data_IF_322021422852
#
_entry.id   IF_322021422852
#
_cell.length_a   1.000
_cell.length_b   1.000
_cell.length_c   1.000
_cell.angle_alpha   90.00
_cell.angle_beta   90.00
_cell.angle_gamma   90.00
#
_symmetry.space_group_name_H-M   'P 1'
#
loop_
_entity.id
_entity.type
_entity.pdbx_description
1 polymer ?
#
# COMPACT_ATOMS: atom_id res chain seq x y z
N UNK A 1 5.82 19.43 -1.38
CA UNK A 1 5.29 17.81 -0.78
C UNK A 1 5.84 17.77 0.55
N UNK A 2 7.25 18.03 1.09
CA UNK A 2 7.35 18.00 2.51
C UNK A 2 6.82 18.65 3.67
N UNK A 3 6.87 19.95 3.00
CA UNK A 3 5.81 21.02 3.87
C UNK A 3 4.24 20.47 4.05
N UNK A 4 3.93 19.60 3.01
CA UNK A 4 2.31 19.71 3.50
C UNK A 4 2.30 18.27 4.08
N UNK A 5 3.25 17.13 4.15
CA UNK A 5 3.12 16.04 4.92
C UNK A 5 3.41 16.85 6.54
N UNK A 6 4.66 17.68 6.81
CA UNK A 6 4.36 18.31 7.81
C UNK A 6 3.73 19.05 8.82
N UNK A 7 2.59 19.14 7.80
CA UNK A 7 0.85 20.47 8.35
C UNK A 7 0.18 19.02 8.47
N UNK A 8 -0.12 17.98 7.62
CA UNK A 8 -1.11 17.39 7.11
C UNK A 8 -1.18 16.03 7.83
N UNK A 9 0.05 15.43 8.07
CA UNK A 9 0.06 13.84 8.58
C UNK A 9 0.74 14.40 10.17
N UNK A 10 0.20 13.70 11.11
CA UNK A 10 0.49 13.79 12.47
C UNK A 10 1.81 12.47 12.86
N UNK A 11 2.19 11.82 11.97
CA UNK A 11 3.48 11.08 11.92
C UNK A 11 4.17 12.02 11.87
N UNK A 12 4.36 12.54 10.29
CA UNK A 12 5.60 12.89 9.53
C UNK A 12 5.79 14.47 10.26
N UNK A 13 5.07 15.22 11.40
CA UNK A 13 5.08 16.45 11.75
C UNK A 13 5.62 16.42 12.92
N UNK A 14 5.55 14.98 13.86
CA UNK A 14 6.53 14.82 15.19
C UNK A 14 7.82 14.06 14.64
N UNK A 15 7.87 13.49 13.69
CA UNK A 15 8.99 12.88 13.17
C UNK A 15 9.98 14.14 12.38
N UNK A 16 9.47 14.88 11.82
CA UNK A 16 10.50 16.15 11.64
C UNK A 16 10.67 17.10 12.60
N UNK A 17 9.65 16.89 13.39
CA UNK A 17 10.16 18.19 14.67
C UNK A 17 11.39 17.55 15.26
N UNK A 18 11.37 16.21 15.59
CA UNK A 18 12.45 15.34 16.34
C UNK A 18 13.71 15.52 15.26
N UNK A 19 13.95 15.40 14.59
CA UNK A 19 14.98 15.76 13.48
C UNK A 19 15.32 17.48 13.33
N UNK A 20 14.66 17.85 14.03
CA UNK A 20 15.05 19.13 14.40
C UNK A 20 15.03 20.05 12.91
N UNK A 21 14.61 19.74 11.73
CA UNK A 21 14.41 19.91 10.02
C UNK A 21 13.17 20.99 10.16
N UNK A 22 13.09 22.19 10.03
CA UNK A 22 12.50 23.04 9.53
C UNK A 22 12.04 23.45 7.73
N UNK A 23 11.48 22.57 7.06
CA UNK A 23 11.45 22.67 5.64
C UNK A 23 10.89 23.94 5.07
N UNK A 24 11.63 24.76 5.01
CA UNK A 24 11.73 26.29 3.22
C UNK A 24 11.36 25.69 2.31
N UNK A 25 10.32 26.28 1.94
CA UNK A 25 9.84 26.15 0.68
C UNK A 25 10.71 26.46 -0.84
N UNK A 26 11.67 27.28 -0.41
CA UNK A 26 12.72 27.92 -1.60
C UNK A 26 13.98 26.71 -1.16
N UNK A 27 14.46 26.38 -0.69
CA UNK A 27 15.02 24.80 -0.15
C UNK A 27 15.26 23.76 -1.80
N UNK A 28 16.56 24.19 -2.38
CA UNK A 28 16.60 23.44 -3.49
C UNK A 28 16.68 22.01 -3.26
N UNK A 29 16.29 21.21 -3.91
CA UNK A 29 16.58 19.06 -3.78
C UNK A 29 17.36 18.91 -3.59
N UNK A 30 18.83 19.46 -3.90
CA UNK A 30 19.88 19.04 -3.34
C UNK A 30 20.32 19.31 -2.18
N UNK A 31 19.28 20.07 -1.77
CA UNK A 31 19.72 20.78 -0.23
C UNK A 31 18.99 20.04 0.57
N UNK A 32 17.99 19.37 0.26
CA UNK A 32 17.04 18.58 1.05
C UNK A 32 18.19 17.13 1.78
N UNK A 33 18.25 17.18 3.05
CA UNK A 33 19.30 16.03 3.48
C UNK A 33 18.28 15.24 3.77
N UNK A 34 19.12 13.93 3.38
CA UNK A 34 18.49 12.82 3.03
C UNK A 34 18.16 12.20 4.27
N UNK A 35 16.54 11.89 4.21
CA UNK A 35 16.02 11.20 5.85
C UNK A 35 16.08 10.05 5.45
N UNK A 36 16.27 8.93 6.69
CA UNK A 36 15.89 7.69 6.66
C UNK A 36 14.60 7.18 6.31
N UNK A 37 14.95 6.16 5.72
CA UNK A 37 13.30 5.97 4.60
C UNK A 37 11.96 5.00 5.70
N UNK A 38 11.19 5.36 5.77
CA UNK A 38 9.99 4.41 6.55
C UNK A 38 10.20 2.97 6.62
N UNK A 39 10.26 2.75 7.42
CA UNK A 39 10.63 1.19 7.65
C UNK A 39 8.83 0.52 7.64
N UNK A 40 9.12 -1.17 6.92
CA UNK A 40 7.42 -1.58 7.38
C UNK A 40 6.91 -1.53 8.83
N UNK A 41 7.61 -1.86 9.66
CA UNK A 41 7.12 -2.09 11.29
C UNK A 41 6.47 -0.62 11.71
N UNK A 42 6.95 1.00 11.11
CA UNK A 42 6.49 1.78 11.71
C UNK A 42 5.90 2.32 10.85
N UNK A 43 5.42 1.81 9.65
CA UNK A 43 3.98 2.11 8.92
C UNK A 43 3.27 1.25 9.40
N UNK A 44 3.23 0.36 10.18
CA UNK A 44 2.01 -1.06 10.85
C UNK A 44 1.77 -0.42 11.68
N UNK A 45 2.68 -0.05 12.46
CA UNK A 45 2.77 0.92 13.68
C UNK A 45 1.48 1.92 13.92
N UNK A 46 2.25 3.07 12.60
CA UNK A 46 1.86 4.71 12.48
C UNK A 46 0.51 4.50 12.07
N UNK A 47 0.04 3.48 11.52
CA UNK A 47 -1.76 3.42 10.75
C UNK A 47 -2.11 4.83 10.35
N UNK A 48 -3.23 4.92 11.42
CA UNK A 48 -3.95 5.92 11.28
C UNK A 48 -3.03 7.32 11.06
N UNK A 49 -2.13 7.31 12.23
CA UNK A 49 -1.54 8.74 12.22
C UNK A 49 -0.49 9.26 11.03
N UNK A 50 -0.41 8.17 10.12
CA UNK A 50 0.40 8.39 8.81
C UNK A 50 -0.98 9.23 7.30
N UNK A 51 -2.08 8.96 8.02
CA UNK A 51 -3.18 9.57 6.79
C UNK A 51 -2.86 11.20 7.40
N UNK A 52 -3.26 11.87 6.22
CA UNK A 52 -3.79 13.03 5.42
C UNK A 52 -4.85 13.64 5.99
N UNK A 53 -4.69 14.48 6.92
CA UNK A 53 -6.06 15.06 7.60
C UNK A 53 -6.41 16.27 6.30
N UNK A 54 -5.87 16.79 5.46
CA UNK A 54 -6.15 18.01 4.96
C UNK A 54 -6.44 17.53 2.81
N UNK A 55 -7.60 16.38 3.12
CA UNK A 55 -7.55 16.04 1.85
C UNK A 55 -8.76 17.29 1.07
N UNK A 56 -8.61 18.19 -0.06
CA UNK A 56 -9.51 18.61 -1.04
C UNK A 56 -10.77 17.64 -1.37
N UNK A 57 -11.96 18.28 -0.52
CA UNK A 57 -13.30 17.88 -0.97
C UNK A 57 -13.64 17.28 -2.06
N UNK A 58 -12.96 17.93 -3.14
CA UNK A 58 -13.24 17.87 -4.73
C UNK A 58 -12.91 16.22 -5.15
N UNK A 59 -11.98 15.85 -4.03
CA UNK A 59 -11.17 14.76 -4.51
C UNK A 59 -11.88 13.36 -4.58
N UNK A 60 -13.26 13.14 -3.78
CA UNK A 60 -14.13 12.52 -4.02
C UNK A 60 -14.12 11.47 -2.56
N UNK A 61 -14.57 10.31 -2.75
CA UNK A 61 -14.55 9.63 -1.38
C UNK A 61 -13.35 8.92 -1.25
N UNK A 62 -13.14 8.43 -0.09
CA UNK A 62 -12.17 7.77 0.70
C UNK A 62 -11.85 6.20 0.62
N UNK A 63 -11.10 5.50 -0.18
CA UNK A 63 -10.97 4.14 -0.87
C UNK A 63 -10.06 3.60 0.39
N UNK A 64 -10.36 2.47 1.06
CA UNK A 64 -9.16 2.12 1.36
C UNK A 64 -8.67 0.87 0.34
N UNK A 65 -7.11 0.47 0.32
CA UNK A 65 -6.13 -0.42 -0.15
C UNK A 65 -5.65 -1.22 0.59
N UNK A 66 -5.70 -2.15 0.88
CA UNK A 66 -4.56 -3.20 1.55
C UNK A 66 -3.99 -4.41 0.82
N UNK A 67 -2.40 -3.91 1.18
CA UNK A 67 -1.20 -5.19 0.81
C UNK A 67 -1.88 -6.55 0.97
N UNK A 68 -2.41 -7.12 0.01
CA UNK A 68 -2.66 -8.85 0.53
C UNK A 68 -0.93 -9.35 0.58
N UNK A 69 -0.18 -9.35 1.46
CA UNK A 69 0.93 -10.26 1.77
C UNK A 69 0.95 -10.98 2.64
N UNK A 70 2.14 -11.98 2.53
CA UNK A 70 2.79 -12.90 3.05
C UNK A 70 2.79 -13.32 3.96
N UNK A 71 3.44 -11.82 4.95
CA UNK A 71 3.97 -11.58 6.22
C UNK A 71 3.07 -11.20 7.43
N UNK A 72 1.93 -11.69 7.05
CA UNK A 72 0.51 -11.55 8.44
C UNK A 72 0.34 -10.15 8.62
N UNK A 73 0.55 -9.28 8.88
CA UNK A 73 0.75 -7.57 8.84
C UNK A 73 0.05 -6.87 7.39
N UNK A 74 -0.94 -7.19 6.90
CA UNK A 74 -1.17 -5.97 6.16
C UNK A 74 -0.75 -4.50 5.78
N UNK A 75 -0.49 -3.57 5.24
CA UNK A 75 -0.44 -2.18 5.63
C UNK A 75 -1.46 -1.67 4.58
N UNK A 76 -1.82 -1.21 5.40
CA UNK A 76 -3.05 -0.60 4.59
C UNK A 76 -2.68 1.18 4.05
N UNK A 77 -3.03 1.48 2.52
CA UNK A 77 -3.35 2.72 2.39
C UNK A 77 -4.57 3.20 1.79
N UNK A 78 -4.88 4.70 1.92
CA UNK A 78 -5.58 5.15 1.59
C UNK A 78 -5.83 5.93 0.53
N UNK A 79 -7.01 6.36 -0.47
CA UNK A 79 -6.81 6.38 -1.82
C UNK A 79 -8.34 7.46 -2.21
N UNK A 80 -7.89 8.29 -2.41
CA UNK A 80 -9.15 9.09 -3.04
C UNK A 80 -9.73 8.84 -4.76
N UNK A 81 -11.21 8.98 -4.75
CA UNK A 81 -11.51 8.67 -6.01
C UNK A 81 -11.06 9.29 -7.00
N UNK A 82 -10.11 10.27 -7.30
CA UNK A 82 -9.61 11.31 -8.74
C UNK A 82 -8.47 10.12 -8.24
N UNK A 83 -7.60 9.69 -7.41
CA UNK A 83 -6.47 8.85 -7.39
C UNK A 83 -6.66 7.58 -8.03
N UNK A 84 -7.74 7.10 -7.78
CA UNK A 84 -8.19 5.45 -8.48
C UNK A 84 -8.26 5.80 -9.39
N UNK A 85 -8.75 6.63 -10.07
CA UNK A 85 -9.25 7.02 -11.76
C UNK A 85 -8.04 7.31 -12.50
N UNK A 86 -7.14 8.04 -12.06
CA UNK A 86 -5.69 7.93 -12.64
C UNK A 86 -4.91 6.55 -12.57
N UNK A 87 -5.33 6.18 -11.70
CA UNK A 87 -4.73 4.79 -11.53
C UNK A 87 -5.01 3.69 -12.32
N UNK A 88 -6.31 3.65 -12.59
CA UNK A 88 -7.03 2.82 -14.17
C UNK A 88 -7.08 3.20 -15.43
N UNK A 89 -6.96 4.62 -15.50
CA UNK A 89 -6.49 5.04 -16.47
C UNK A 89 -4.86 4.91 -17.10
N UNK A 90 -3.62 4.49 -16.05
CA UNK A 90 -2.19 4.43 -16.46
C UNK A 90 -2.25 2.48 -16.47
N UNK A 91 -3.13 1.95 -15.71
CA UNK A 91 -3.35 0.27 -15.80
C UNK A 91 -3.60 0.33 -17.16
N UNK A 92 -5.07 1.00 -17.99
CA UNK A 92 -5.45 0.36 -19.08
C UNK A 92 -4.38 0.97 -20.05
N UNK A 93 -3.54 2.21 -20.31
CA UNK A 93 -2.33 2.50 -20.73
C UNK A 93 -1.51 1.75 -21.02
N UNK A 94 -1.04 1.04 -19.96
CA UNK A 94 0.01 0.40 -19.44
C UNK A 94 -0.19 -1.11 -20.80
N UNK A 95 -1.47 -2.10 -20.75
CA UNK A 95 -2.28 -2.70 -21.60
C UNK A 95 -2.18 -2.71 -22.84
N UNK A 96 -2.41 -1.46 -23.18
CA UNK A 96 -2.31 -1.01 -24.47
C UNK A 96 -1.33 -0.56 -25.29
N UNK A 97 -0.15 -0.27 -24.47
CA UNK A 97 1.09 0.05 -24.78
C UNK A 97 2.16 -2.02 -25.08
N UNK A 98 1.50 -2.25 -24.29
CA UNK A 98 2.01 -4.05 -24.49
C UNK A 98 1.13 -5.01 -25.11
N UNK A 99 -0.22 -4.14 -26.12
CA UNK A 99 -1.23 -5.29 -26.70
C UNK A 99 -1.80 -6.06 -26.53
N UNK A 100 -1.58 -6.10 -24.86
CA UNK A 100 -2.43 -6.89 -24.35
C UNK A 100 -4.05 -7.30 -24.66
N UNK A 101 -4.46 -8.52 -24.77
CA UNK A 101 -5.79 -8.91 -25.36
C UNK A 101 -6.39 -8.60 -24.31
N UNK A 102 -7.55 -7.24 -24.59
CA UNK A 102 -8.69 -7.05 -23.09
C UNK A 102 -9.59 -7.98 -23.32
N UNK A 103 -9.73 -8.90 -24.37
CA UNK A 103 -11.11 -10.02 -24.00
C UNK A 103 -10.33 -11.27 -24.19
N UNK A 104 -9.55 -11.36 -23.73
CA UNK A 104 -8.56 -12.44 -23.00
C UNK A 104 -9.17 -12.71 -21.72
N UNK A 105 -9.44 -14.19 -21.38
CA UNK A 105 -9.44 -13.79 -19.87
C UNK A 105 -8.48 -14.11 -19.02
N UNK A 106 -8.50 -13.06 -17.69
CA UNK A 106 -7.58 -12.72 -17.11
C UNK A 106 -7.59 -13.69 -16.02
N UNK A 107 -6.46 -14.35 -15.61
CA UNK A 107 -5.85 -15.55 -14.28
C UNK A 107 -4.92 -14.41 -13.37
N UNK A 108 -5.37 -14.78 -12.09
CA UNK A 108 -4.63 -14.18 -11.31
C UNK A 108 -4.46 -15.17 -10.12
N UNK A 109 -3.27 -16.24 -9.84
CA UNK A 109 -2.88 -16.92 -9.19
C UNK A 109 -2.78 -16.01 -7.09
N UNK A 110 -3.08 -16.07 -6.30
CA UNK A 110 -3.44 -15.82 -5.23
C UNK A 110 -2.69 -16.67 -4.14
N UNK A 111 -1.96 -16.58 -3.48
CA UNK A 111 -1.66 -17.58 -2.68
C UNK A 111 -2.61 -17.56 -1.42
N UNK A 112 -3.49 -17.84 -0.86
CA UNK A 112 -4.21 -18.58 -0.03
C UNK A 112 -3.38 -18.84 1.22
N UNK A 113 -3.43 -18.16 2.54
CA UNK A 113 -2.29 -18.54 3.74
C UNK A 113 -2.87 -20.25 4.01
N UNK A 114 -2.18 -21.14 4.62
CA UNK A 114 -3.00 -22.37 4.99
C UNK A 114 -3.71 -22.32 6.02
N UNK A 115 -3.57 -21.34 6.95
CA UNK A 115 -4.06 -20.97 8.35
C UNK A 115 -5.71 -20.40 8.11
N UNK A 116 -5.98 -20.19 6.92
CA UNK A 116 -7.52 -19.96 6.68
C UNK A 116 -8.26 -20.88 6.18
N UNK A 117 -7.62 -22.24 5.92
CA UNK A 117 -8.58 -23.68 5.65
C UNK A 117 -8.97 -24.48 6.66
N UNK A 118 -9.21 -23.58 7.82
CA UNK A 118 -9.39 -24.57 9.04
C UNK A 118 -11.20 -25.01 9.01
N UNK A 119 -11.71 -23.97 8.19
CA UNK A 119 -13.35 -23.96 8.73
C UNK A 119 -14.26 -24.04 7.46
N UNK A 120 -13.72 -24.04 6.72
CA UNK A 120 -14.73 -23.78 4.90
C UNK A 120 -13.83 -25.48 4.01
N UNK A 121 -14.09 -26.31 4.56
CA UNK A 121 -13.54 -27.36 3.31
C UNK A 121 -15.61 -27.78 2.82
N UNK A 122 -15.03 -27.77 1.47
CA UNK A 122 -16.45 -27.88 1.14
C UNK A 122 -15.51 -29.29 0.46
N UNK A 123 -16.71 -30.66 0.63
CA UNK A 123 -15.92 -32.03 -0.02
C UNK A 123 -15.92 -32.14 -1.38
N UNK A 124 -14.83 -31.73 -1.74
CA UNK A 124 -14.63 -32.28 -2.83
C UNK A 124 -12.98 -32.33 -3.76
N UNK A 125 -12.14 -32.20 -2.66
CA UNK A 125 -10.56 -32.10 -3.29
C UNK A 125 -9.97 -32.84 -2.31
N UNK A 126 -9.27 -34.21 -3.13
CA UNK A 126 -8.36 -34.86 -2.44
C UNK A 126 -6.92 -34.33 -2.08
N UNK A 127 -6.52 -34.54 -1.15
CA UNK A 127 -5.28 -34.26 0.01
C UNK A 127 -4.20 -35.14 -0.25
N UNK A 128 -3.25 -34.92 -1.37
CA UNK A 128 -2.01 -36.07 -1.11
C UNK A 128 -1.11 -35.35 0.69
N UNK A 129 -1.57 -36.21 1.45
CA UNK A 129 -0.85 -35.92 2.39
C UNK A 129 1.12 -35.88 2.06
N UNK A 130 1.77 -35.11 2.50
CA UNK A 130 3.58 -35.14 2.43
C UNK A 130 3.62 -35.98 3.66
N UNK A 131 4.44 -37.13 3.10
CA UNK A 131 5.29 -37.95 3.48
C UNK A 131 6.18 -37.20 4.66
N UNK A 132 6.21 -37.77 6.02
CA UNK A 132 7.08 -36.64 6.71
C UNK A 132 8.48 -38.12 6.61
N UNK A 133 9.74 -36.72 6.47
CA UNK A 133 11.08 -37.26 6.83
C UNK A 133 11.16 -37.81 8.28
N UNK A 134 11.49 -39.03 8.19
CA UNK A 134 11.92 -39.61 9.36
C UNK A 134 13.42 -39.50 9.10
N UNK A 135 13.78 -39.08 10.85
CA UNK A 135 15.49 -38.77 10.97
C UNK A 135 16.09 -39.89 11.10
#
# INVERSE_FOLDING_TARGET
>A
MLRHFQETSPYFGNKLKTIGKNFQPTARSRDIPVDPPLTRNESQEADKALLNTAIPKDHGLLLTASSSESTGRPVTARKTDVNQSFHRAFNLRNHLWHKCDLTAKFATIRATPWRQMGDTVSPGHLYIRPVPQSS
#
